data_IF_224711688465
#
_entry.id   IF_224711688465
#
_cell.length_a   1.000
_cell.length_b   1.000
_cell.length_c   1.000
_cell.angle_alpha   90.00
_cell.angle_beta   90.00
_cell.angle_gamma   90.00
#
_symmetry.space_group_name_H-M   'P 1'
#
loop_
_entity.id
_entity.type
_entity.pdbx_description
1 polymer ?
#
# COMPACT_ATOMS: atom_id res chain seq x y z
N UNK A 1 14.81 18.18 -5.52
CA UNK A 1 13.93 17.72 -4.38
C UNK A 1 16.04 17.08 -4.11
N UNK A 2 16.15 17.27 -2.65
CA UNK A 2 17.62 16.62 -2.32
C UNK A 2 17.67 15.44 -2.46
N UNK A 3 19.17 14.74 -3.32
CA UNK A 3 18.86 13.14 -3.24
C UNK A 3 18.72 12.09 -2.31
N UNK A 4 18.88 12.69 -0.35
CA UNK A 4 18.28 11.84 0.22
C UNK A 4 16.78 11.93 0.16
N UNK A 5 16.02 12.71 -0.22
CA UNK A 5 14.35 12.55 0.24
C UNK A 5 13.97 11.61 -0.95
N UNK A 6 14.72 11.30 -2.47
CA UNK A 6 14.32 10.54 -3.32
C UNK A 6 14.61 8.88 -2.84
N UNK A 7 15.99 8.65 -2.59
CA UNK A 7 16.11 7.71 -1.52
C UNK A 7 15.08 6.50 -0.24
N UNK A 8 14.59 7.99 -0.04
CA UNK A 8 13.73 8.02 1.42
C UNK A 8 12.29 6.98 0.58
N UNK A 9 11.90 7.96 -0.43
CA UNK A 9 11.27 7.29 -0.58
C UNK A 9 11.07 6.19 -1.83
N UNK A 10 12.06 5.56 -2.38
CA UNK A 10 12.28 4.44 -2.90
C UNK A 10 12.38 3.19 -1.82
N UNK A 11 13.24 3.76 -0.56
CA UNK A 11 13.07 2.73 0.55
C UNK A 11 11.79 2.53 0.87
N UNK A 12 10.93 3.28 1.12
CA UNK A 12 9.28 3.56 1.89
C UNK A 12 8.70 2.91 0.82
N UNK A 13 8.78 2.89 -0.33
CA UNK A 13 7.72 2.09 -1.67
C UNK A 13 8.49 0.37 -1.46
N UNK A 14 9.79 0.51 -1.84
CA UNK A 14 10.13 -0.68 -1.93
C UNK A 14 10.04 -1.66 -0.83
N UNK A 15 9.99 -1.12 0.32
CA UNK A 15 9.48 -2.10 1.43
C UNK A 15 7.90 -2.35 1.86
N UNK A 16 7.24 -1.43 1.22
CA UNK A 16 5.28 -1.44 0.97
C UNK A 16 5.34 -3.11 0.21
N UNK A 17 6.31 -2.64 -1.12
CA UNK A 17 6.08 -3.31 -2.30
C UNK A 17 6.36 -4.97 -1.99
N UNK A 18 7.91 -5.36 -1.19
CA UNK A 18 8.17 -6.25 -1.47
C UNK A 18 7.46 -7.32 0.03
N UNK A 19 6.92 -6.50 1.01
CA UNK A 19 5.81 -7.04 2.08
C UNK A 19 4.50 -7.53 1.64
N UNK A 20 4.21 -6.81 0.66
CA UNK A 20 2.93 -7.00 -0.39
C UNK A 20 3.00 -7.84 -1.60
N UNK A 21 4.48 -7.89 -2.26
CA UNK A 21 4.49 -8.81 -2.69
C UNK A 21 4.42 -10.59 -2.01
N UNK A 22 5.62 -10.23 -1.05
CA UNK A 22 5.63 -11.40 -0.15
C UNK A 22 4.07 -11.89 0.31
N UNK A 23 3.10 -11.11 0.45
CA UNK A 23 1.23 -11.44 0.76
C UNK A 23 1.17 -11.69 0.07
N UNK A 24 1.35 -11.34 -1.19
CA UNK A 24 0.68 -11.87 -2.66
C UNK A 24 1.08 -13.25 -3.20
N UNK A 25 2.47 -13.49 -3.04
CA UNK A 25 3.22 -15.01 -3.25
C UNK A 25 2.53 -15.79 -2.75
N UNK A 26 1.69 -15.94 -1.75
CA UNK A 26 0.90 -16.67 -0.70
C UNK A 26 -0.78 -16.80 -0.98
N UNK A 27 -0.88 -16.76 -2.26
CA UNK A 27 -2.09 -17.07 -3.13
C UNK A 27 -2.88 -15.69 -4.11
N UNK A 28 -2.54 -14.68 -3.51
CA UNK A 28 -3.39 -13.51 -4.09
C UNK A 28 -2.93 -13.13 -5.48
N UNK A 29 -3.69 -13.41 -6.34
CA UNK A 29 -3.72 -13.13 -8.09
C UNK A 29 -4.63 -11.42 -7.89
N UNK A 30 -3.68 -10.47 -8.65
CA UNK A 30 -4.44 -9.43 -8.82
C UNK A 30 -3.88 -9.16 -10.41
N UNK A 31 -5.04 -7.76 -10.68
CA UNK A 31 -4.81 -7.83 -11.86
C UNK A 31 -3.91 -6.35 -12.58
N UNK A 32 -2.96 -6.64 -13.64
CA UNK A 32 -2.23 -5.63 -13.80
C UNK A 32 -2.60 -3.85 -13.29
N UNK A 33 -4.01 -3.97 -13.05
CA UNK A 33 -4.57 -2.61 -12.94
C UNK A 33 -4.14 -1.81 -11.41
N UNK A 34 -4.93 -3.46 -10.72
CA UNK A 34 -4.57 -3.18 -9.13
C UNK A 34 -3.05 -2.60 -8.80
N UNK A 35 -1.98 -3.99 -9.41
CA UNK A 35 -0.66 -3.29 -9.17
C UNK A 35 -0.18 -1.72 -9.24
N UNK A 36 -0.78 -1.28 -10.43
CA UNK A 36 -0.51 0.12 -11.08
C UNK A 36 -0.56 1.07 -10.08
N UNK A 37 -2.24 1.07 -9.83
CA UNK A 37 -2.69 1.99 -8.81
C UNK A 37 -2.17 1.94 -7.48
N UNK A 38 -1.49 0.34 -6.57
CA UNK A 38 -0.92 0.31 -5.28
C UNK A 38 0.75 1.16 -5.83
N UNK A 39 0.94 0.83 -6.70
CA UNK A 39 2.27 1.83 -7.38
C UNK A 39 2.28 2.75 -7.33
N UNK A 40 1.33 3.79 -7.47
CA UNK A 40 1.14 4.98 -7.41
C UNK A 40 0.72 5.58 -6.74
N UNK A 41 -0.15 5.15 -5.84
CA UNK A 41 -0.67 5.23 -4.11
C UNK A 41 0.48 5.19 -3.30
N UNK A 42 1.70 4.16 -3.15
CA UNK A 42 2.18 4.46 -2.03
C UNK A 42 3.40 4.82 -2.79
N UNK A 43 3.74 5.51 -3.64
CA UNK A 43 5.17 6.75 -4.44
C UNK A 43 4.18 7.96 -3.64
N UNK A 44 3.29 8.57 -3.87
CA UNK A 44 2.31 9.67 -3.83
C UNK A 44 2.43 10.06 -2.40
N UNK A 45 2.10 8.71 -1.75
CA UNK A 45 1.90 8.77 0.04
C UNK A 45 3.18 9.33 0.43
N UNK A 46 4.48 8.29 0.12
CA UNK A 46 6.03 8.00 0.19
C UNK A 46 6.01 10.00 -0.33
N UNK A 47 5.84 10.42 -1.38
CA UNK A 47 6.54 12.12 -1.76
C UNK A 47 5.87 12.93 -0.68
N UNK A 48 4.18 12.56 -0.58
CA UNK A 48 3.68 13.76 0.67
C UNK A 48 4.30 13.65 2.18
N UNK A 49 4.70 12.37 2.79
CA UNK A 49 5.58 12.64 3.98
C UNK A 49 6.83 13.03 3.83
N UNK A 50 7.61 12.65 2.65
CA UNK A 50 8.99 13.01 2.92
C UNK A 50 9.15 14.91 2.28
N UNK A 51 7.92 15.23 1.34
CA UNK A 51 8.36 16.23 0.67
C UNK A 51 7.54 17.34 1.39
N UNK A 52 5.98 17.20 1.75
CA UNK A 52 5.17 17.92 2.73
C UNK A 52 5.38 18.25 3.91
N UNK A 53 5.73 16.47 4.55
CA UNK A 53 5.38 16.62 5.99
C UNK A 53 7.12 16.43 6.63
N UNK A 54 7.52 17.63 7.21
CA UNK A 54 9.06 17.66 7.78
C UNK A 54 9.03 17.01 8.98
N UNK A 55 9.71 15.80 8.63
CA UNK A 55 10.77 15.36 9.90
C UNK A 55 9.98 14.47 11.87
N UNK A 56 10.32 13.40 11.99
CA UNK A 56 11.04 12.70 12.86
C UNK A 56 10.01 12.20 14.13
N UNK A 57 8.61 12.91 14.38
CA UNK A 57 7.57 12.57 15.31
C UNK A 57 7.13 11.12 15.13
N UNK A 58 7.47 10.17 15.92
CA UNK A 58 7.15 8.68 15.37
C UNK A 58 5.49 8.56 15.55
N UNK A 59 4.43 9.74 16.21
CA UNK A 59 3.09 9.90 16.30
C UNK A 59 2.49 10.47 14.75
N UNK A 60 3.70 11.57 14.28
CA UNK A 60 2.70 11.63 12.79
C UNK A 60 2.78 10.59 11.94
N UNK A 61 3.90 9.69 12.23
CA UNK A 61 4.44 8.65 10.99
C UNK A 61 3.16 7.91 11.42
N UNK A 62 2.82 7.35 12.40
CA UNK A 62 1.54 6.38 12.60
C UNK A 62 0.54 6.56 12.44
N UNK A 63 -0.14 8.08 12.78
CA UNK A 63 -0.90 8.68 12.00
C UNK A 63 -0.98 8.48 10.50
N UNK A 64 0.02 9.22 10.02
CA UNK A 64 0.49 9.33 8.52
C UNK A 64 0.27 7.60 7.68
N UNK A 65 0.78 6.87 8.22
CA UNK A 65 0.62 5.27 8.09
C UNK A 65 -0.92 4.58 7.99
N UNK A 66 -1.44 5.12 9.16
CA UNK A 66 -2.88 4.85 9.65
C UNK A 66 -3.78 5.63 8.38
N UNK A 67 -3.49 6.75 7.87
CA UNK A 67 -4.33 7.41 6.60
C UNK A 67 -4.00 6.92 5.68
N UNK A 68 -2.73 6.22 5.22
CA UNK A 68 -1.84 5.90 4.05
C UNK A 68 -2.94 4.37 3.98
N UNK A 69 -2.82 3.17 5.26
CA UNK A 69 -3.42 2.21 5.03
C UNK A 69 -4.90 1.90 5.06
N UNK A 70 -5.84 3.28 5.36
CA UNK A 70 -7.22 2.96 5.61
C UNK A 70 -7.13 3.73 4.07
N UNK A 71 -6.74 4.52 3.02
CA UNK A 71 -7.23 5.30 1.88
C UNK A 71 -6.75 4.25 0.57
N UNK A 72 -5.44 3.45 0.80
CA UNK A 72 -5.40 2.10 0.30
C UNK A 72 -6.29 0.73 0.08
N UNK A 73 -6.88 0.64 1.58
CA UNK A 73 -7.87 -0.64 1.77
C UNK A 73 -9.53 -0.13 1.64
N UNK A 74 -9.48 1.21 1.58
CA UNK A 74 -11.02 1.80 1.21
C UNK A 74 -10.64 1.77 -0.63
N UNK A 75 -9.77 2.59 -1.23
CA UNK A 75 -9.37 1.91 -2.41
C UNK A 75 -9.35 0.58 -3.41
N UNK A 76 -9.28 -0.36 -2.82
CA UNK A 76 -9.20 -1.48 -2.99
C UNK A 76 -10.67 -1.76 -2.68
N UNK A 77 -11.71 -1.79 -1.63
CA UNK A 77 -12.76 -2.02 -1.57
C UNK A 77 -13.77 -1.71 -2.48
N UNK A 78 -13.18 -0.16 -3.18
CA UNK A 78 -14.11 0.43 -3.76
C UNK A 78 -14.20 -0.10 -5.44
N UNK A 79 -12.64 -0.26 -5.68
CA UNK A 79 -11.97 -0.48 -6.85
C UNK A 79 -11.98 -2.11 -6.96
N UNK A 80 -12.11 -2.80 -6.48
CA UNK A 80 -12.04 -4.35 -6.63
C UNK A 80 -13.53 -4.66 -6.69
N UNK A 81 -14.46 -4.36 -5.17
CA UNK A 81 -15.44 -4.70 -5.42
C UNK A 81 -16.67 -3.75 -5.61
N UNK A 82 -16.64 -2.60 -5.92
CA UNK A 82 -17.59 -1.90 -6.74
C UNK A 82 -17.95 -2.53 -8.42
N UNK A 83 -19.15 -2.95 -8.65
CA UNK A 83 -19.48 -2.88 -10.41
C UNK A 83 -18.73 -1.74 -11.59
N UNK A 84 -18.93 -0.73 -10.72
CA UNK A 84 -18.09 0.38 -11.42
C UNK A 84 -16.98 -0.07 -12.15
N UNK A 85 -15.92 -0.48 -11.64
CA UNK A 85 -14.55 -1.10 -12.17
C UNK A 85 -14.72 -2.10 -13.35
N UNK A 86 -15.82 -3.24 -13.27
CA UNK A 86 -16.36 -4.48 -14.05
C UNK A 86 -17.19 -3.43 -15.15
N UNK A 87 -17.71 -2.31 -15.09
CA UNK A 87 -18.44 -1.49 -16.19
C UNK A 87 -17.27 -0.96 -17.08
N UNK A 88 -16.57 -0.58 -16.11
CA UNK A 88 -15.08 0.06 -16.96
C UNK A 88 -14.18 -0.92 -18.09
N UNK A 89 -14.54 -2.06 -18.31
CA UNK A 89 -13.91 -3.13 -19.27
C UNK A 89 -12.60 -3.25 -18.65
N UNK A 90 -12.47 -3.22 -17.20
CA UNK A 90 -11.63 -3.64 -16.73
C UNK A 90 -11.97 -5.36 -16.10
N UNK A 91 -12.17 -6.32 -16.82
CA UNK A 91 -12.31 -7.47 -16.47
C UNK A 91 -11.20 -8.19 -15.90
N UNK A 92 -11.17 -8.23 -14.05
CA UNK A 92 -10.88 -8.95 -13.83
C UNK A 92 -11.10 -10.24 -14.36
N UNK A 93 -10.34 -11.01 -14.64
CA UNK A 93 -10.47 -12.66 -14.80
C UNK A 93 -9.86 -13.04 -13.44
N UNK A 94 -11.24 -13.18 -12.63
CA UNK A 94 -11.14 -12.84 -11.19
C UNK A 94 -11.23 -14.48 -10.85
N UNK A 95 -10.87 -15.43 -11.37
CA UNK A 95 -11.33 -16.45 -10.07
C UNK A 95 -10.75 -15.60 -8.79
N UNK A 96 -12.09 -16.03 -7.82
CA UNK A 96 -11.76 -14.99 -6.52
C UNK A 96 -10.75 -16.26 -5.86
N UNK A 97 -9.34 -15.93 -5.77
CA UNK A 97 -8.28 -16.67 -4.86
C UNK A 97 -9.06 -17.23 -3.78
N UNK A 98 -8.72 -18.34 -3.22
CA UNK A 98 -9.66 -19.05 -2.08
C UNK A 98 -9.95 -18.40 -1.27
N UNK A 99 -9.20 -17.52 -0.69
CA UNK A 99 -9.76 -16.22 0.24
C UNK A 99 -10.43 -15.01 0.12
N UNK A 100 -11.23 -15.18 -1.13
CA UNK A 100 -12.34 -14.54 -1.81
C UNK A 100 -13.46 -15.39 -1.58
N UNK A 101 -13.46 -16.35 -2.04
CA UNK A 101 -14.53 -17.42 -1.33
C UNK A 101 -14.59 -17.42 0.19
N UNK A 102 -13.60 -17.84 0.56
CA UNK A 102 -13.11 -17.86 2.27
C UNK A 102 -12.66 -16.38 2.68
N UNK A 103 -13.47 -15.17 3.05
CA UNK A 103 -13.48 -14.44 3.50
C UNK A 103 -13.04 -15.07 5.14
N UNK A 104 -12.17 -16.17 5.94
CA UNK A 104 -12.34 -17.06 6.74
C UNK A 104 -10.85 -16.99 7.29
N UNK A 105 -9.73 -16.30 7.14
CA UNK A 105 -8.46 -16.13 7.58
C UNK A 105 -7.77 -14.73 7.52
N UNK A 106 -8.12 -13.73 6.92
CA UNK A 106 -7.67 -12.46 6.90
C UNK A 106 -9.02 -11.33 6.69
N UNK A 107 -9.25 -11.15 8.18
CA UNK A 107 -10.32 -10.01 7.81
C UNK A 107 -9.71 -8.81 7.08
N UNK A 108 -11.09 -8.39 6.66
CA UNK A 108 -10.46 -6.72 5.54
C UNK A 108 -9.68 -5.77 6.97
N UNK A 109 -10.20 -5.65 8.36
CA UNK A 109 -9.27 -5.39 9.06
C UNK A 109 -7.68 -6.09 9.44
N UNK A 110 -7.55 -7.01 9.22
CA UNK A 110 -6.30 -7.18 9.25
C UNK A 110 -5.24 -7.04 7.80
N UNK A 111 -6.13 -6.95 6.97
CA UNK A 111 -5.54 -6.61 5.67
C UNK A 111 -5.28 -4.26 5.77
N UNK A 112 -6.39 -4.31 6.58
CA UNK A 112 -5.77 -2.39 6.39
C UNK A 112 -4.72 -2.40 7.58
N UNK A 113 -4.36 -3.20 8.84
CA UNK A 113 -3.52 -3.31 9.66
C UNK A 113 -2.31 -3.42 8.72
N UNK A 114 -2.11 -4.40 8.28
CA UNK A 114 -0.84 -4.68 7.60
C UNK A 114 -0.27 -3.64 6.09
N UNK A 115 -0.94 -3.51 5.58
CA UNK A 115 -0.65 -1.92 5.05
C UNK A 115 -0.30 -0.51 5.67
N UNK A 116 -1.16 -0.34 7.22
CA UNK A 116 -0.43 0.89 7.89
C UNK A 116 0.77 0.64 7.95
N UNK A 117 1.51 -0.89 8.32
CA UNK A 117 2.53 -1.48 9.43
C UNK A 117 3.72 -1.74 8.11
N UNK A 118 3.39 -2.29 7.06
CA UNK A 118 4.16 -1.92 5.95
C UNK A 118 4.68 -0.81 5.70
N UNK A 119 3.98 0.41 5.30
CA UNK A 119 3.73 1.71 5.09
C UNK A 119 5.11 2.54 6.36
N UNK A 120 4.29 2.59 7.68
CA UNK A 120 5.27 2.78 8.64
C UNK A 120 6.48 2.17 9.02
N UNK A 121 7.02 0.65 8.26
CA UNK A 121 8.49 0.04 8.72
C UNK A 121 8.71 0.54 7.50
N UNK A 122 8.55 1.39 6.71
CA UNK A 122 9.49 1.63 5.39
C UNK A 122 9.47 3.23 5.74
N UNK A 123 8.71 3.70 6.20
CA UNK A 123 9.05 5.21 6.65
C UNK A 123 10.17 4.93 7.96
N UNK A 124 10.00 4.22 8.90
CA UNK A 124 11.67 4.02 10.06
C UNK A 124 12.54 3.34 8.87
N UNK A 125 12.62 2.73 8.11
CA UNK A 125 13.83 1.72 7.68
C UNK A 125 14.34 3.31 6.65
N UNK A 126 13.55 4.01 6.21
CA UNK A 126 14.34 5.46 5.55
C UNK A 126 14.98 6.42 5.93
N UNK A 127 14.54 5.98 8.14
CA UNK A 127 15.97 6.70 8.48
C UNK A 127 17.00 6.71 8.23
N UNK A 128 17.60 5.33 7.99
CA UNK A 128 19.34 5.07 8.28
C UNK A 128 19.78 5.57 6.94
N UNK A 129 18.63 6.00 5.92
CA UNK A 129 19.34 7.20 4.84
C UNK A 129 19.58 8.35 5.08
N UNK A 130 21.42 8.24 5.23
CA UNK A 130 21.70 9.66 5.08
C UNK A 130 21.16 11.10 4.56
N UNK A 131 20.58 12.18 5.49
CA UNK A 131 20.19 13.29 4.63
C UNK A 131 21.33 13.38 2.94
#
# INVERSE_FOLDING_TARGET
MKKGVIYKIIITFATFWILDFLLHFTGVGETTYYYISKLANSILFAFIWFSIYNKREHLKKLFFSFVFGTWISAYYLVSSYSGLVQLLGAYARYTPPAFVIFGVVLHPFFWWIFHSLAFFLGLELSRFVKK
#
